data_IF_742996470122
#
_entry.id   IF_742996470122
#
_cell.length_a   1.000
_cell.length_b   1.000
_cell.length_c   1.000
_cell.angle_alpha   90.00
_cell.angle_beta   90.00
_cell.angle_gamma   90.00
#
_symmetry.space_group_name_H-M   'P 1'
#
loop_
_entity.id
_entity.type
_entity.pdbx_description
1 polymer ?
#
# COMPACT_ATOMS: atom_id res chain seq x y z
N UNK A 1 -13.80 7.69 -21.18
CA UNK A 1 -13.31 8.48 -20.13
C UNK A 1 -11.86 8.29 -19.70
N UNK A 2 -11.23 9.70 -19.95
CA UNK A 2 -10.07 9.63 -20.40
C UNK A 2 -9.50 9.94 -18.44
N UNK A 3 -8.20 9.80 -18.39
CA UNK A 3 -7.81 10.02 -16.98
C UNK A 3 -6.11 10.65 -17.06
N UNK A 4 -5.72 11.45 -16.24
CA UNK A 4 -4.85 12.41 -15.97
C UNK A 4 -3.60 11.92 -14.47
N UNK A 5 -2.86 11.29 -15.33
CA UNK A 5 -1.59 11.10 -14.35
C UNK A 5 -0.74 12.11 -14.01
N UNK A 6 -0.70 12.82 -12.64
CA UNK A 6 0.37 13.79 -12.24
C UNK A 6 1.49 13.24 -11.42
N UNK A 7 2.81 13.48 -11.79
CA UNK A 7 4.11 12.81 -10.65
C UNK A 7 4.48 13.77 -10.36
N UNK A 8 4.37 14.92 -9.34
CA UNK A 8 5.15 15.88 -8.54
C UNK A 8 6.48 16.11 -8.13
N UNK A 9 7.59 16.28 -9.02
CA UNK A 9 8.64 16.07 -8.12
C UNK A 9 9.17 15.95 -6.21
N UNK A 10 8.24 17.06 -6.20
CA UNK A 10 8.50 17.94 -4.63
C UNK A 10 6.91 17.86 -4.11
N UNK A 11 6.96 18.54 -2.87
CA UNK A 11 5.88 19.00 -1.87
C UNK A 11 5.22 20.53 -2.37
N UNK A 12 6.04 21.08 -2.75
CA UNK A 12 6.02 22.32 -3.26
C UNK A 12 5.11 22.24 -4.59
N UNK A 13 5.48 21.37 -5.76
CA UNK A 13 4.82 21.17 -6.87
C UNK A 13 3.73 20.77 -6.67
N UNK A 14 3.31 19.51 -6.06
CA UNK A 14 2.77 19.41 -5.65
C UNK A 14 1.14 19.91 -5.10
N UNK A 15 1.54 20.85 -4.34
CA UNK A 15 0.74 21.57 -3.48
C UNK A 15 0.43 22.71 -4.01
N UNK A 16 0.99 23.16 -5.36
CA UNK A 16 0.88 24.02 -6.67
C UNK A 16 -0.22 23.53 -7.63
N UNK A 17 -0.10 22.05 -8.00
CA UNK A 17 -0.66 21.54 -8.66
C UNK A 17 -2.43 21.54 -8.07
N UNK A 18 -2.90 21.10 -7.24
CA UNK A 18 -3.77 20.84 -6.21
C UNK A 18 -4.48 22.05 -5.87
N UNK A 19 -3.50 23.42 -6.11
CA UNK A 19 -4.36 24.33 -5.92
C UNK A 19 -5.27 24.58 -6.99
N UNK A 20 -4.39 24.72 -8.16
CA UNK A 20 -5.23 24.27 -9.62
C UNK A 20 -5.71 23.76 -10.03
N UNK A 21 -6.19 22.53 -9.74
CA UNK A 21 -7.03 21.69 -9.88
C UNK A 21 -8.11 22.15 -9.20
N UNK A 22 -8.40 22.34 -7.65
CA UNK A 22 -9.09 23.29 -7.05
C UNK A 22 -9.57 24.43 -7.97
N UNK A 23 -9.34 25.41 -8.43
CA UNK A 23 -9.78 26.44 -8.57
C UNK A 23 -10.96 26.34 -10.35
N UNK A 24 -9.95 24.39 -10.85
CA UNK A 24 -10.95 24.56 -11.77
C UNK A 24 -11.94 23.63 -11.36
N UNK A 25 -12.19 23.84 -10.12
CA UNK A 25 -13.37 22.50 -9.43
C UNK A 25 -13.57 21.31 -10.14
N UNK A 26 -12.02 20.74 -10.45
CA UNK A 26 -11.61 18.77 -11.00
C UNK A 26 -11.47 18.37 -9.82
N UNK A 27 -12.25 17.79 -9.07
CA UNK A 27 -12.07 16.32 -8.29
C UNK A 27 -10.92 15.41 -8.54
N UNK A 28 -9.84 15.37 -7.56
CA UNK A 28 -8.83 14.78 -7.54
C UNK A 28 -8.18 13.61 -6.59
N UNK A 29 -8.04 12.34 -6.55
CA UNK A 29 -7.54 11.62 -6.03
C UNK A 29 -6.25 10.64 -5.70
N UNK A 30 -5.84 11.01 -4.43
CA UNK A 30 -5.03 10.17 -4.15
C UNK A 30 -4.98 8.49 -4.74
N UNK A 31 -4.34 8.01 -5.62
CA UNK A 31 -4.20 6.65 -5.65
C UNK A 31 -3.03 6.33 -4.63
N UNK A 32 -3.47 6.01 -3.40
CA UNK A 32 -2.39 4.90 -2.64
C UNK A 32 -2.47 3.75 -3.28
N UNK A 33 -1.56 3.77 -3.39
CA UNK A 33 -1.18 1.83 -3.27
C UNK A 33 -1.46 1.40 -2.51
N UNK A 34 -2.35 0.17 -2.12
CA UNK A 34 -2.80 -0.68 -1.48
C UNK A 34 -1.02 -1.29 -1.47
N UNK A 35 -0.41 -1.37 -0.48
CA UNK A 35 1.05 -1.87 -0.15
C UNK A 35 0.83 -3.86 0.05
N UNK A 36 -0.71 -3.87 0.69
CA UNK A 36 -1.00 -5.25 0.64
C UNK A 36 -1.61 -5.92 -0.43
N UNK A 37 -1.65 -5.02 -1.37
CA UNK A 37 -2.40 -5.74 -3.18
C UNK A 37 -1.66 -7.10 -3.24
N UNK A 38 -0.47 -7.06 -2.92
CA UNK A 38 0.42 -8.60 -3.35
C UNK A 38 0.08 -9.46 -2.89
N UNK A 39 -0.61 -9.37 -1.53
CA UNK A 39 -0.87 -10.64 -0.79
C UNK A 39 -1.90 -11.49 -1.69
N UNK A 40 -3.19 -10.59 -2.03
CA UNK A 40 -4.00 -10.79 -3.11
C UNK A 40 -3.85 -11.07 -4.38
N UNK A 41 -2.44 -10.70 -4.74
CA UNK A 41 -2.40 -10.73 -6.38
C UNK A 41 -2.12 -12.30 -6.86
N UNK A 42 -2.10 -13.29 -6.17
CA UNK A 42 -1.53 -14.87 -6.58
C UNK A 42 -2.48 -15.38 -6.27
N UNK A 43 -2.81 -17.04 -6.38
CA UNK A 43 -3.64 -17.75 -5.38
C UNK A 43 -2.65 -18.17 -4.30
N UNK A 44 -1.09 -18.39 -4.60
CA UNK A 44 0.17 -18.57 -3.49
C UNK A 44 -0.35 -17.65 -2.21
N UNK A 45 0.27 -16.68 -2.86
CA UNK A 45 -0.13 -15.52 -1.72
C UNK A 45 -1.21 -15.68 -0.51
N UNK A 46 -2.32 -16.19 -1.40
CA UNK A 46 -3.70 -15.85 -0.63
C UNK A 46 -3.54 -17.23 0.49
N UNK A 47 -3.13 -18.40 -0.54
CA UNK A 47 -3.16 -19.43 0.72
C UNK A 47 -2.06 -19.25 1.60
N UNK A 48 -0.68 -18.70 1.50
CA UNK A 48 -0.08 -18.47 2.25
C UNK A 48 -0.45 -17.89 3.51
N UNK A 49 -0.76 -16.46 2.94
CA UNK A 49 -1.44 -15.81 4.06
C UNK A 49 -2.65 -16.47 4.82
N UNK A 50 -3.52 -17.23 4.22
CA UNK A 50 -4.76 -17.99 5.31
C UNK A 50 -3.99 -19.32 5.98
N UNK A 51 -3.04 -19.67 5.66
CA UNK A 51 -2.38 -20.72 6.22
C UNK A 51 -1.70 -19.96 7.67
N UNK A 52 -0.67 -18.63 7.59
CA UNK A 52 0.06 -18.24 8.28
C UNK A 52 -1.28 -17.39 9.28
N UNK A 53 -2.48 -17.40 9.10
CA UNK A 53 -3.05 -16.66 10.20
C UNK A 53 -3.94 -17.72 10.84
N UNK A 54 -4.06 -19.26 10.28
CA UNK A 54 -4.41 -20.38 11.01
C UNK A 54 -3.40 -20.71 12.03
N UNK A 55 -2.32 -20.71 11.59
CA UNK A 55 -1.08 -20.90 12.38
C UNK A 55 -0.96 -20.50 13.79
N UNK A 56 -1.18 -18.74 13.35
CA UNK A 56 -1.12 -17.94 14.31
C UNK A 56 -2.73 -18.09 15.37
N UNK A 57 -3.89 -18.51 15.28
CA UNK A 57 -5.03 -18.65 15.71
C UNK A 57 -4.69 -19.67 16.51
N UNK A 58 -3.65 -20.98 15.85
CA UNK A 58 -3.67 -21.98 16.93
C UNK A 58 -2.22 -21.99 17.82
N UNK A 59 -1.77 -21.17 17.77
CA UNK A 59 -0.74 -21.04 18.99
C UNK A 59 0.66 -21.67 18.17
N UNK A 60 0.70 -21.67 16.72
CA UNK A 60 2.25 -22.09 15.81
C UNK A 60 2.59 -21.04 15.63
N UNK A 61 3.28 -19.94 16.70
CA UNK A 61 3.57 -19.09 16.51
C UNK A 61 5.37 -19.25 16.81
N UNK A 62 6.35 -18.73 16.97
CA UNK A 62 7.71 -18.74 16.92
C UNK A 62 7.67 -16.92 17.38
N UNK A 63 8.52 -16.89 18.81
CA UNK A 63 9.02 -15.58 19.40
C UNK A 63 10.56 -15.32 18.94
N UNK A 64 10.46 -14.62 18.03
CA UNK A 64 11.83 -13.97 17.56
C UNK A 64 12.25 -12.83 18.00
N UNK A 65 13.33 -12.75 19.29
CA UNK A 65 14.41 -11.42 19.74
C UNK A 65 14.74 -10.58 18.14
N UNK A 66 14.73 -9.58 19.07
CA UNK A 66 15.74 -8.51 17.86
C UNK A 66 16.41 -8.75 17.45
N UNK A 67 17.56 -9.40 18.49
CA UNK A 67 18.81 -10.06 18.65
C UNK A 67 19.34 -10.98 17.59
N UNK A 68 17.75 -11.83 17.39
CA UNK A 68 18.07 -12.68 16.09
C UNK A 68 17.44 -12.40 14.89
N UNK A 69 17.18 -11.03 14.45
CA UNK A 69 16.33 -10.96 13.08
C UNK A 69 17.74 -10.51 12.08
N UNK A 70 19.14 -10.93 12.49
CA UNK A 70 20.13 -10.65 11.82
C UNK A 70 21.36 -11.42 11.65
N UNK A 71 20.92 -12.37 12.13
CA UNK A 71 21.54 -13.58 11.59
C UNK A 71 21.52 -14.36 10.51
#
# INVERSE_FOLDING_TARGET
>A
MEALIIQPRDKKQLSAIKAILKALDVTFKKVEQDETSYLSQSIANKRALDESIKQAENGQTVKIAVADLWK
#
